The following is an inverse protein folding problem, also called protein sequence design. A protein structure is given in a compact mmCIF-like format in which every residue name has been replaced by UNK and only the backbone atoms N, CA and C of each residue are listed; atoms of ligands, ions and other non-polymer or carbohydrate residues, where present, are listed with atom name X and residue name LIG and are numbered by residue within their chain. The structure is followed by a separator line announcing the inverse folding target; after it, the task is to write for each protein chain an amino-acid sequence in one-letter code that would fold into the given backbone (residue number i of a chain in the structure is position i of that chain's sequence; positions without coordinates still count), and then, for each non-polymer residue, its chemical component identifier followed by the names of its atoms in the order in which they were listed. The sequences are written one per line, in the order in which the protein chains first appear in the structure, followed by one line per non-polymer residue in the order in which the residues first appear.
data_IF_479735261513
#
_entry.id   IF_479735261513
#
_cell.length_a   1.000
_cell.length_b   1.000
_cell.length_c   1.000
_cell.angle_alpha   90.00
_cell.angle_beta   90.00
_cell.angle_gamma   90.00
#
_symmetry.space_group_name_H-M   'P 1'
#
loop_
_entity.id
_entity.type
_entity.pdbx_description
1 polymer ?
#
# COMPACT_ATOMS: atom_id res chain seq x y z
N UNK A 1 -13.87 -9.72 33.08
CA UNK A 1 -13.75 -8.07 32.86
C UNK A 1 -12.62 -8.06 31.76
N UNK A 2 -12.71 -7.65 30.02
CA UNK A 2 -12.11 -8.25 29.05
C UNK A 2 -11.45 -6.49 28.98
N UNK A 3 -10.85 -6.11 29.37
CA UNK A 3 -9.70 -4.88 28.76
C UNK A 3 -9.75 -4.19 27.47
N UNK A 4 -10.33 -3.24 27.46
CA UNK A 4 -9.82 -2.46 25.90
C UNK A 4 -8.94 -2.33 25.44
N UNK A 5 -8.68 -3.11 24.27
CA UNK A 5 -8.06 -3.03 23.11
C UNK A 5 -7.39 -1.89 22.81
N UNK A 6 -6.42 -1.30 22.60
CA UNK A 6 -6.26 0.29 22.55
C UNK A 6 -5.76 0.09 21.60
N UNK A 7 -6.92 0.28 20.23
CA UNK A 7 -7.00 0.94 18.81
C UNK A 7 -5.77 1.53 18.68
N UNK A 8 -4.56 1.68 17.83
CA UNK A 8 -3.23 2.11 17.71
C UNK A 8 -4.25 3.13 17.62
N UNK A 9 -3.78 4.51 17.84
CA UNK A 9 -4.31 5.72 16.95
C UNK A 9 -3.19 6.45 15.40
N UNK A 10 -4.66 6.00 14.67
CA UNK A 10 -4.34 6.32 13.28
C UNK A 10 -2.85 7.91 13.29
N UNK A 11 -2.09 7.65 12.11
CA UNK A 11 -0.83 8.27 11.79
C UNK A 11 -1.41 10.00 11.82
N UNK A 12 -2.72 9.81 11.16
CA UNK A 12 -3.41 11.36 10.83
C UNK A 12 -3.98 11.89 12.39
N UNK A 13 -4.04 10.94 13.44
CA UNK A 13 -4.39 12.06 14.60
C UNK A 13 -3.05 11.68 15.38
N UNK A 14 -2.05 11.40 15.21
CA UNK A 14 -0.57 12.02 16.13
C UNK A 14 -0.26 12.86 15.47
N UNK A 15 -0.22 13.15 14.33
CA UNK A 15 0.18 14.28 13.24
C UNK A 15 -0.51 15.50 13.59
N UNK A 16 -2.50 15.31 14.01
CA UNK A 16 -2.80 16.26 14.66
C UNK A 16 -2.65 16.86 16.00
N UNK A 17 -2.35 15.82 16.69
CA UNK A 17 -1.97 15.94 18.20
C UNK A 17 -0.69 16.80 18.23
N UNK A 18 0.55 16.26 17.60
CA UNK A 18 1.76 16.97 17.68
C UNK A 18 1.59 18.50 17.27
N UNK A 19 0.96 18.61 16.07
CA UNK A 19 1.03 20.19 15.54
C UNK A 19 -0.15 20.64 16.93
N UNK A 20 -1.01 20.38 17.25
CA UNK A 20 -1.86 20.98 18.54
C UNK A 20 -1.21 21.47 19.89
N UNK A 21 -0.48 20.34 19.99
CA UNK A 21 1.02 20.42 21.25
C UNK A 21 1.82 21.14 21.38
N UNK A 22 2.41 21.59 19.71
CA UNK A 22 3.19 22.57 19.35
C UNK A 22 2.70 24.13 18.95
N UNK A 23 0.72 24.50 19.41
CA UNK A 23 0.04 24.99 18.93
C UNK A 23 0.21 25.92 17.94
N UNK A 24 0.63 24.66 16.73
CA UNK A 24 0.30 25.63 15.56
C UNK A 24 -0.65 25.34 14.96
N UNK A 25 -0.88 26.34 13.96
CA UNK A 25 -2.36 26.24 13.08
C UNK A 25 -2.39 25.18 11.52
N UNK A 26 -3.82 24.62 10.82
CA UNK A 26 -3.28 24.46 9.58
C UNK A 26 -2.74 25.17 8.65
N UNK A 27 -3.08 26.38 8.86
CA UNK A 27 -2.64 27.71 7.65
C UNK A 27 -0.58 27.37 7.72
N UNK A 28 0.08 27.69 9.34
CA UNK A 28 1.18 27.08 9.56
C UNK A 28 1.52 26.80 9.18
N UNK A 29 0.91 25.27 9.31
CA UNK A 29 1.46 23.93 9.38
C UNK A 29 1.54 23.49 7.61
N UNK A 30 0.80 24.34 7.05
CA UNK A 30 0.50 24.13 5.17
C UNK A 30 1.65 25.40 4.50
N UNK A 31 2.08 26.21 5.04
CA UNK A 31 3.18 27.38 4.47
C UNK A 31 4.51 26.69 5.35
N UNK A 32 4.73 25.79 6.22
CA UNK A 32 5.83 25.46 6.81
C UNK A 32 6.37 23.90 5.86
N UNK A 33 5.33 23.51 5.03
CA UNK A 33 5.63 22.09 4.24
C UNK A 33 5.18 22.39 2.89
N UNK A 34 4.49 23.39 2.68
CA UNK A 34 4.45 23.56 1.18
C UNK A 34 2.76 22.89 0.70
N UNK A 35 2.49 21.91 1.37
CA UNK A 35 1.26 20.67 1.38
C UNK A 35 -0.05 21.94 1.29
N UNK A 36 -0.71 21.62 0.86
CA UNK A 36 -2.36 22.14 0.47
C UNK A 36 -3.62 22.08 1.93
N UNK A 37 -3.55 23.16 2.75
CA UNK A 37 -4.41 23.45 3.71
C UNK A 37 -5.63 21.71 4.03
N UNK A 38 -5.85 21.89 2.79
CA UNK A 38 -6.98 20.57 2.86
C UNK A 38 -6.63 19.56 2.65
N UNK A 39 -5.20 19.15 1.93
CA UNK A 39 -4.90 18.05 1.73
C UNK A 39 -4.22 17.72 3.53
N UNK A 40 -3.98 18.66 4.53
CA UNK A 40 -3.49 18.02 5.46
C UNK A 40 -4.59 17.99 6.58
N UNK A 41 -5.65 18.45 6.22
CA UNK A 41 -6.70 18.25 7.04
C UNK A 41 -7.29 16.85 6.82
N UNK A 42 -7.33 16.73 5.62
CA UNK A 42 -7.33 15.04 5.06
C UNK A 42 -6.89 13.91 5.57
N UNK A 43 -5.76 14.21 5.87
CA UNK A 43 -4.77 13.71 6.41
C UNK A 43 -5.20 13.79 7.91
N UNK A 44 -4.94 14.46 8.78
CA UNK A 44 -5.66 14.53 10.48
C UNK A 44 -6.65 13.72 10.08
N UNK A 45 -7.86 13.92 9.69
CA UNK A 45 -9.13 13.17 9.82
C UNK A 45 -9.34 11.48 9.62
N UNK A 46 -7.72 11.06 8.50
CA UNK A 46 -7.60 9.66 8.29
C UNK A 46 -8.56 10.07 6.86
N UNK A 47 -9.23 10.87 6.52
CA UNK A 47 -9.57 10.63 4.71
C UNK A 47 -8.77 10.79 3.69
N UNK A 48 -7.48 11.02 4.30
CA UNK A 48 -6.43 10.58 2.85
C UNK A 48 -4.75 9.95 3.83
N UNK A 49 -4.33 9.56 3.00
CA UNK A 49 -3.13 8.62 3.80
C UNK A 49 -2.30 9.49 3.10
N UNK A 50 -1.13 9.94 3.53
CA UNK A 50 -0.16 10.87 3.30
C UNK A 50 1.20 10.10 2.90
N UNK A 51 1.81 10.59 1.60
CA UNK A 51 2.62 9.39 0.88
C UNK A 51 4.10 9.62 2.16
N UNK A 52 5.09 8.95 1.96
CA UNK A 52 6.46 9.15 2.92
C UNK A 52 6.96 10.49 2.72
N UNK A 53 7.15 10.90 1.36
CA UNK A 53 7.52 12.43 1.44
C UNK A 53 7.08 13.17 1.73
N UNK A 54 5.50 13.15 1.84
CA UNK A 54 4.35 14.45 2.40
C UNK A 54 4.83 14.32 4.45
N UNK A 55 5.31 13.02 5.03
CA UNK A 55 5.59 12.12 6.26
C UNK A 55 6.02 12.91 6.49
N UNK A 56 7.64 13.12 5.53
CA UNK A 56 8.83 13.52 6.02
C UNK A 56 8.88 15.33 6.00
N UNK A 57 7.90 15.94 4.94
CA UNK A 57 7.98 17.06 4.89
C UNK A 57 7.36 17.64 6.53
N UNK A 58 6.66 17.26 6.65
CA UNK A 58 5.23 17.23 8.39
C UNK A 58 6.20 16.70 9.19
N UNK A 59 6.84 16.11 9.20
CA UNK A 59 7.76 15.22 10.29
C UNK A 59 9.25 16.76 10.24
N UNK A 60 9.56 16.82 10.00
CA UNK A 60 10.63 18.26 9.82
C UNK A 60 9.72 19.46 9.81
N UNK A 61 8.41 19.96 9.58
CA UNK A 61 7.95 21.30 10.02
C UNK A 61 7.20 20.93 11.65
N UNK A 62 7.48 19.56 12.00
CA UNK A 62 6.30 19.63 13.04
C UNK A 62 7.74 19.27 14.02
N UNK A 63 9.43 19.45 13.85
CA UNK A 63 10.59 19.55 14.46
C UNK A 63 10.38 17.66 15.19
N UNK A 64 10.03 16.91 14.68
CA UNK A 64 9.79 15.21 15.32
C UNK A 64 10.73 14.57 14.34
N UNK A 65 11.32 13.57 14.74
CA UNK A 65 11.80 12.46 14.24
C UNK A 65 11.08 11.61 13.13
N UNK A 66 11.34 11.23 12.09
CA UNK A 66 10.57 11.14 11.48
C UNK A 66 9.98 9.87 11.51
N UNK A 67 10.86 9.05 12.01
CA UNK A 67 10.00 7.36 12.64
C UNK A 67 9.36 7.82 13.49
N UNK A 68 9.00 8.74 14.56
CA UNK A 68 7.86 8.64 14.70
C UNK A 68 6.46 8.47 14.54
N UNK A 69 6.43 8.68 12.90
CA UNK A 69 5.24 8.05 12.10
C UNK A 69 5.61 6.80 11.46
N UNK A 70 6.77 6.72 11.43
CA UNK A 70 6.68 5.82 10.51
C UNK A 70 7.17 4.56 11.16
N UNK A 71 7.37 4.16 12.46
CA UNK A 71 7.08 3.53 13.37
C UNK A 71 5.41 2.20 13.46
N UNK A 72 4.61 3.37 12.97
CA UNK A 72 3.23 3.01 13.11
C UNK A 72 3.04 2.24 11.73
N UNK A 73 3.59 2.51 10.72
CA UNK A 73 3.86 1.16 9.39
C UNK A 73 4.77 0.26 9.19
N UNK A 74 5.32 -0.04 10.34
CA UNK A 74 6.05 -1.45 10.78
C UNK A 74 4.89 -2.12 10.97
N UNK A 75 3.90 -1.70 12.08
CA UNK A 75 2.88 -1.78 12.74
C UNK A 75 1.74 -2.65 11.51
N UNK A 76 1.48 -1.25 10.60
CA UNK A 76 0.51 -2.09 9.60
C UNK A 76 1.02 -2.77 8.77
N UNK A 77 2.96 -3.24 9.36
CA UNK A 77 3.37 -4.49 8.57
C UNK A 77 3.00 -5.97 8.50
N UNK A 78 1.91 -6.09 9.83
CA UNK A 78 1.63 -7.33 10.47
C UNK A 78 0.08 -7.60 10.15
N UNK A 79 -0.41 -6.52 10.16
CA UNK A 79 -1.49 -5.55 9.28
C UNK A 79 -1.53 -6.26 7.28
N UNK A 80 -0.39 -5.76 6.91
CA UNK A 80 0.08 -6.17 5.91
C UNK A 80 0.30 -7.63 5.22
N UNK A 81 1.08 -8.07 6.33
CA UNK A 81 1.37 -9.62 6.59
C UNK A 81 0.09 -10.61 6.83
N UNK A 82 -0.82 -10.23 7.27
CA UNK A 82 -2.40 -10.68 7.73
C UNK A 82 -3.23 -10.21 5.98
N UNK A 83 -3.04 -9.20 5.52
CA UNK A 83 -3.19 -8.89 4.41
C UNK A 83 -3.27 -9.86 2.95
N UNK A 84 -1.38 -9.96 3.28
CA UNK A 84 -0.69 -11.04 2.56
C UNK A 84 -1.33 -12.72 2.65
N UNK A 85 -1.21 -12.77 4.30
CA UNK A 85 -1.93 -14.68 4.17
C UNK A 85 -3.23 -14.36 3.68
N UNK A 86 -4.51 -12.99 4.15
CA UNK A 86 -5.49 -13.39 3.25
C UNK A 86 -5.73 -13.56 1.62
N UNK A 87 -4.46 -13.08 0.98
CA UNK A 87 -3.82 -13.13 -0.95
C UNK A 87 -3.70 -14.43 -0.75
N UNK A 88 -3.30 -15.57 0.07
CA UNK A 88 -3.17 -16.69 -0.83
C UNK A 88 -3.36 -17.85 -0.64
N UNK A 89 -5.44 -17.89 -0.02
CA UNK A 89 -6.25 -17.96 0.17
C UNK A 89 -6.44 -18.53 -1.34
N UNK A 90 -6.12 -17.38 -2.37
CA UNK A 90 -6.74 -16.98 -4.15
C UNK A 90 -5.87 -17.25 -4.96
N UNK A 91 -4.96 -17.47 -4.63
CA UNK A 91 -3.53 -17.62 -5.69
C UNK A 91 -2.19 -18.64 -4.88
N UNK A 92 -1.55 -19.29 -5.58
CA UNK A 92 -0.70 -19.94 -5.40
C UNK A 92 0.85 -18.96 -5.43
N UNK A 93 1.06 -18.29 -4.37
CA UNK A 93 2.39 -17.78 -4.50
C UNK A 93 3.63 -18.30 -3.91
N UNK A 94 4.59 -18.51 -4.96
CA UNK A 94 6.28 -18.64 -4.88
C UNK A 94 6.96 -17.83 -4.53
N UNK A 95 7.71 -17.68 -3.14
CA UNK A 95 8.61 -16.43 -3.39
C UNK A 95 10.11 -16.28 -4.12
N UNK A 96 10.13 -15.62 -4.87
CA UNK A 96 11.87 -15.95 -6.61
C UNK A 96 12.53 -15.10 -5.20
N UNK A 97 12.21 -14.13 -4.14
CA UNK A 97 13.49 -13.67 -3.20
C UNK A 97 13.35 -14.28 -1.83
N UNK A 98 13.92 -15.40 -1.59
CA UNK A 98 13.61 -15.87 -0.59
C UNK A 98 14.20 -14.92 0.36
N UNK A 99 14.18 -15.13 1.86
CA UNK A 99 14.75 -14.13 2.75
C UNK A 99 14.53 -12.48 2.65
N UNK A 100 13.72 -12.32 1.77
CA UNK A 100 13.61 -10.64 1.76
C UNK A 100 12.85 -10.27 2.87
N UNK A 101 12.28 -10.61 4.03
CA UNK A 101 11.55 -9.94 4.77
C UNK A 101 11.88 -8.06 5.05
N UNK A 102 13.35 -8.14 4.95
CA UNK A 102 13.99 -6.56 5.43
C UNK A 102 14.32 -5.88 4.13
N UNK A 103 14.01 -6.48 3.22
CA UNK A 103 14.16 -5.46 1.73
C UNK A 103 12.98 -5.34 0.80
N UNK A 104 13.64 -3.94 0.37
CA UNK A 104 12.43 -3.27 -0.45
C UNK A 104 12.06 -3.75 -1.25
N UNK A 105 12.23 -4.80 -2.35
CA UNK A 105 11.92 -5.37 -3.50
C UNK A 105 11.61 -6.73 -3.13
N UNK A 106 10.80 -7.57 -2.97
CA UNK A 106 10.10 -8.82 -3.47
C UNK A 106 9.67 -9.28 -4.52
N UNK A 107 9.96 -10.23 -4.79
CA UNK A 107 9.76 -11.35 -6.47
C UNK A 107 8.90 -12.38 -6.28
N UNK A 108 7.45 -12.74 -6.80
CA UNK A 108 7.02 -13.99 -6.69
C UNK A 108 6.48 -13.89 -7.69
N UNK A 109 6.43 -15.72 -8.52
CA UNK A 109 5.72 -16.36 -8.77
C UNK A 109 4.19 -16.40 -8.94
N UNK A 110 3.60 -16.17 -9.39
CA UNK A 110 2.00 -16.13 -8.90
C UNK A 110 1.53 -17.09 -9.53
N UNK A 111 0.28 -17.96 -9.55
CA UNK A 111 -0.53 -18.75 -10.39
C UNK A 111 -1.59 -18.25 -10.02
N UNK A 112 -2.50 -17.72 -10.83
CA UNK A 112 -4.53 -17.93 -10.90
C UNK A 112 -4.79 -18.55 -11.28
N UNK A 113 -5.58 -19.05 -10.51
CA UNK A 113 -6.46 -20.28 -10.92
C UNK A 113 -7.51 -19.97 -12.24
N UNK A 114 -8.10 -20.29 -13.11
CA UNK A 114 -9.00 -20.02 -14.27
C UNK A 114 -10.64 -20.04 -13.50
N UNK A 115 -11.70 -19.03 -14.10
CA UNK A 115 -12.56 -18.77 -13.55
C UNK A 115 -13.39 -18.72 -12.04
N UNK A 116 -11.78 -19.05 -11.29
CA UNK A 116 -12.34 -18.62 -9.56
C UNK A 116 -13.11 -17.18 -9.78
N UNK A 117 -14.09 -16.69 -9.11
CA UNK A 117 -14.54 -15.79 -9.04
C UNK A 117 -13.49 -14.52 -7.78
N UNK A 118 -13.05 -13.90 -8.49
CA UNK A 118 -12.01 -13.10 -7.54
C UNK A 118 -12.98 -12.19 -6.84
N UNK A 119 -13.55 -12.24 -5.77
CA UNK A 119 -14.30 -11.11 -5.24
C UNK A 119 -13.23 -10.45 -4.41
N UNK A 120 -13.02 -9.42 -5.84
CA UNK A 120 -12.04 -8.48 -5.54
C UNK A 120 -11.06 -7.80 -4.10
N UNK A 121 -10.76 -8.18 -3.78
CA UNK A 121 -10.12 -7.98 -2.27
C UNK A 121 -9.49 -6.65 -3.27
N UNK A 122 -9.39 -5.51 -3.51
CA UNK A 122 -8.30 -4.57 -3.99
C UNK A 122 -8.04 -3.91 -3.24
N UNK A 123 -6.11 -4.36 -4.09
CA UNK A 123 -4.76 -3.96 -2.86
C UNK A 123 -4.85 -2.69 -3.33
N UNK A 124 -3.99 -2.18 -2.01
CA UNK A 124 -3.36 -0.82 -2.22
C UNK A 124 -2.59 -1.04 -0.76
N UNK A 125 -1.67 -0.70 -1.21
CA UNK A 125 -0.15 -0.49 -0.71
C UNK A 125 0.77 0.40 -1.00
N UNK A 126 1.88 0.87 -0.07
CA UNK A 126 2.91 2.10 -0.42
C UNK A 126 3.92 1.50 -1.11
N UNK A 127 4.59 2.01 -2.60
CA UNK A 127 5.39 1.85 -3.39
C UNK A 127 5.27 1.61 -4.83
N UNK A 128 5.42 0.32 -5.59
CA UNK A 128 5.63 0.48 -6.72
C UNK A 128 5.48 -1.21 -6.83
N UNK A 129 4.17 -1.87 -8.29
CA UNK A 129 4.14 -2.94 -8.70
C UNK A 129 4.56 -2.88 -9.78
N UNK A 130 5.11 -4.09 -10.19
CA UNK A 130 5.59 -4.46 -12.00
C UNK A 130 5.49 -6.00 -11.83
N UNK A 131 4.41 -6.56 -13.16
CA UNK A 131 3.71 -7.14 -13.21
C UNK A 131 3.73 -7.77 -14.45
N UNK A 132 4.66 -9.28 -15.09
CA UNK A 132 5.10 -9.87 -16.13
C UNK A 132 4.15 -10.84 -16.36
N UNK A 133 3.51 -11.20 -17.23
CA UNK A 133 2.67 -12.82 -17.70
C UNK A 133 3.24 -13.28 -18.48
N UNK A 134 3.64 -14.99 -17.78
CA UNK A 134 4.65 -15.95 -17.82
C UNK A 134 3.42 -16.73 -18.87
N UNK A 135 2.38 -16.78 -18.53
CA UNK A 135 1.38 -18.10 -19.44
C UNK A 135 -0.44 -17.28 -19.43
N UNK A 136 -1.06 -17.92 -19.83
CA UNK A 136 -2.62 -17.08 -19.52
C UNK A 136 -3.03 -15.96 -19.90
N UNK A 137 -4.10 -15.26 -19.51
CA UNK A 137 -4.69 -13.62 -19.93
C UNK A 137 -5.14 -13.36 -18.33
N UNK A 138 -4.64 -12.29 -18.27
CA UNK A 138 -4.94 -11.55 -16.80
C UNK A 138 -5.77 -9.99 -17.20
N UNK A 139 -6.25 -9.48 -16.28
CA UNK A 139 -6.83 -8.46 -16.35
C UNK A 139 -6.58 -7.95 -15.06
N UNK A 140 -5.60 -6.55 -14.93
CA UNK A 140 -5.20 -5.67 -14.17
C UNK A 140 -5.98 -4.26 -13.98
N UNK A 141 -6.64 -4.23 -12.68
CA UNK A 141 -7.50 -3.33 -12.87
C UNK A 141 -6.08 -2.06 -11.93
N UNK A 142 -6.23 -1.06 -11.94
CA UNK A 142 -5.33 0.10 -11.30
C UNK A 142 -6.34 1.83 -11.37
N UNK A 143 -6.96 1.54 -9.98
CA UNK A 143 -7.63 2.65 -9.89
C UNK A 143 -9.01 2.50 -10.60
N UNK A 144 -9.35 3.20 -12.16
CA UNK A 144 -10.65 3.17 -13.02
C UNK A 144 -10.10 2.56 -14.36
N UNK A 145 -8.38 2.37 -14.17
CA UNK A 145 -7.69 1.55 -15.65
C UNK A 145 -8.12 -0.03 -15.24
N UNK A 146 -8.27 -0.24 -16.81
CA UNK A 146 -8.45 -1.71 -16.92
C UNK A 146 -7.11 -1.92 -17.67
N UNK A 147 -6.24 -2.92 -17.56
CA UNK A 147 -5.32 -3.41 -18.18
C UNK A 147 -5.45 -4.92 -18.19
N UNK A 148 -5.50 -5.42 -19.88
CA UNK A 148 -5.60 -6.61 -20.16
C UNK A 148 -4.15 -7.11 -21.24
N UNK A 149 -3.64 -8.09 -20.43
CA UNK A 149 -2.49 -8.73 -20.39
C UNK A 149 -2.64 -10.14 -21.02
N UNK A 150 -1.73 -10.73 -21.81
CA UNK A 150 -1.02 -11.56 -22.03
C UNK A 150 0.52 -12.12 -22.23
N UNK A 151 0.51 -13.26 -22.60
CA UNK A 151 2.00 -13.62 -22.61
C UNK A 151 2.79 -12.82 -23.15
N UNK A 152 4.04 -12.45 -22.53
CA UNK A 152 5.05 -11.46 -22.64
C UNK A 152 4.18 -9.72 -22.35
N UNK A 153 3.19 -9.91 -22.06
CA UNK A 153 3.20 -8.42 -21.83
C UNK A 153 3.35 -7.97 -20.53
N UNK A 154 4.14 -6.80 -19.73
CA UNK A 154 4.10 -6.43 -18.56
C UNK A 154 3.06 -5.21 -18.61
N UNK A 155 2.78 -5.03 -16.99
CA UNK A 155 2.57 -3.51 -16.56
C UNK A 155 3.45 -3.14 -15.06
N UNK A 156 4.17 -1.93 -15.10
CA UNK A 156 3.88 -1.01 -14.26
C UNK A 156 3.12 -0.13 -13.53
N UNK A 157 2.85 -0.26 -12.40
CA UNK A 157 2.27 0.82 -11.78
C UNK A 157 2.22 1.38 -10.11
N UNK A 158 2.21 2.42 -9.78
CA UNK A 158 1.69 2.87 -8.47
C UNK A 158 0.77 1.76 -7.45
N UNK A 159 1.46 1.18 -6.77
CA UNK A 159 0.80 0.15 -5.56
C UNK A 159 -0.21 0.96 -5.09
N UNK A 160 0.38 2.43 -4.61
CA UNK A 160 -0.46 3.25 -3.55
C UNK A 160 -2.00 3.02 -4.14
N UNK A 161 -2.23 3.17 -5.58
CA UNK A 161 -3.32 2.82 -6.02
C UNK A 161 -3.99 1.88 -6.18
N UNK A 162 -5.53 1.52 -5.34
CA UNK A 162 -6.25 0.47 -5.31
C UNK A 162 -5.97 -0.29 -6.81
N UNK A 163 -5.75 -1.28 -6.89
CA UNK A 163 -5.74 -2.51 -7.93
C UNK A 163 -5.81 -3.67 -7.62
N UNK A 164 -6.44 -4.51 -8.69
CA UNK A 164 -7.25 -5.53 -8.45
C UNK A 164 -6.31 -6.90 -9.91
N UNK A 165 -6.43 -7.74 -9.42
CA UNK A 165 -5.73 -8.83 -10.52
C UNK A 165 -6.67 -9.89 -10.79
N UNK A 166 -7.21 -10.45 -11.77
CA UNK A 166 -8.49 -11.10 -12.12
C UNK A 166 -7.59 -12.18 -13.37
N UNK A 167 -7.96 -13.25 -13.12
CA UNK A 167 -7.49 -14.43 -14.66
C UNK A 167 -8.87 -14.25 -15.17
N UNK A 168 -9.28 -14.01 -16.34
CA UNK A 168 -10.03 -13.74 -17.39
C UNK A 168 -9.83 -15.07 -18.55
N UNK A 169 -8.67 -15.65 -18.79
CA UNK A 169 -8.72 -16.46 -19.52
C UNK A 169 -9.39 -18.13 -19.04
N UNK A 170 -9.37 -19.42 -19.98
CA UNK A 170 -10.06 -20.34 -19.34
C UNK A 170 -9.03 -21.65 -18.57
N UNK A 171 -7.88 -21.04 -18.45
CA UNK A 171 -6.67 -22.01 -18.26
C UNK A 171 -6.15 -20.89 -17.17
N UNK A 172 -5.21 -21.78 -15.90
CA UNK A 172 -4.79 -21.02 -15.07
C UNK A 172 -3.28 -19.88 -15.66
N UNK A 173 -3.42 -18.87 -15.04
CA UNK A 173 -2.38 -17.66 -15.53
C UNK A 173 -1.41 -18.02 -14.73
N UNK A 174 -0.14 -17.49 -15.12
CA UNK A 174 1.28 -17.76 -14.67
C UNK A 174 2.09 -16.26 -14.47
N UNK A 175 2.27 -15.34 -13.26
CA UNK A 175 2.77 -14.18 -13.42
C UNK A 175 4.23 -13.85 -12.40
N UNK A 176 5.61 -13.23 -13.12
CA UNK A 176 6.37 -12.78 -12.19
C UNK A 176 5.49 -11.39 -11.63
N UNK A 177 5.27 -11.01 -10.55
CA UNK A 177 5.18 -9.77 -9.67
C UNK A 177 6.42 -9.30 -8.85
N UNK A 178 6.60 -8.13 -9.18
CA UNK A 178 7.92 -7.82 -8.20
C UNK A 178 7.05 -6.48 -7.58
N UNK A 179 7.70 -6.74 -6.23
CA UNK A 179 6.69 -5.36 -5.05
C UNK A 179 7.85 -4.73 -4.98
N UNK A 180 7.94 -3.27 -5.08
CA UNK A 180 8.66 -2.48 -4.43
C UNK A 180 8.63 -1.71 -2.92
N UNK A 181 8.95 -1.82 -2.13
CA UNK A 181 7.90 -1.03 -1.06
C UNK A 181 9.45 -0.33 -0.55
N UNK A 182 9.21 1.47 -0.29
CA UNK A 182 10.24 2.02 0.01
C UNK A 182 10.75 2.09 1.70
#
# INVERSE_FOLDING_TARGET
MTQPKNKPISTGKKIKKVRLDKKMTLDVLANETGLAKDFIKKVESGDQIPSVGNLLQISRALGIDSNFFLKEQEASSEERAEAYTKRTSNYAYTPLTPNAENKHLKAFLIVVEAQQPHDGVGFQHEGEEFVYVLKGEVQIQVGDNINQLKPGDSLHFNSGIKHDLKNTGDTDAELIVVVYSP
#
